data_IF_626797320664
#
_entry.id   IF_626797320664
#
_cell.length_a   1.000
_cell.length_b   1.000
_cell.length_c   1.000
_cell.angle_alpha   90.00
_cell.angle_beta   90.00
_cell.angle_gamma   90.00
#
_symmetry.space_group_name_H-M   'P 1'
#
loop_
_entity.id
_entity.type
_entity.pdbx_description
1 polymer ?
#
# COMPACT_ATOMS: atom_id res chain seq x y z
N UNK A 1 -2.54 20.78 -3.15
CA UNK A 1 -2.88 20.93 -2.63
C UNK A 1 -4.25 20.85 -3.76
N UNK A 2 -3.95 22.03 -5.17
CA UNK A 2 -4.86 21.90 -5.94
C UNK A 2 -4.79 20.96 -7.11
N UNK A 3 -4.32 20.13 -6.72
CA UNK A 3 -4.35 18.36 -8.19
C UNK A 3 -6.01 17.80 -7.56
N UNK A 4 -6.19 17.32 -7.99
CA UNK A 4 -7.78 16.23 -7.77
C UNK A 4 -7.10 14.96 -7.24
N UNK A 5 -7.24 14.89 -5.65
CA UNK A 5 -6.76 13.64 -5.27
C UNK A 5 -8.09 12.15 -5.30
N UNK A 6 -7.58 11.36 -5.36
CA UNK A 6 -8.59 9.86 -5.36
C UNK A 6 -8.28 9.25 -4.28
N UNK A 7 -9.12 8.70 -3.43
CA UNK A 7 -8.73 8.29 -2.03
C UNK A 7 -9.67 6.99 -2.32
N UNK A 8 -8.92 6.33 -1.06
CA UNK A 8 -9.71 4.59 -0.95
C UNK A 8 -10.40 5.19 0.22
N UNK A 9 -11.84 4.68 -0.18
CA UNK A 9 -13.12 4.50 1.06
C UNK A 9 -12.57 3.59 1.60
N UNK A 10 -11.52 2.96 2.94
CA UNK A 10 -11.36 1.92 3.98
C UNK A 10 -11.03 2.68 5.35
N UNK A 11 -11.58 2.17 6.15
CA UNK A 11 -11.05 1.97 7.38
C UNK A 11 -9.15 2.22 7.41
N UNK A 12 -9.11 1.30 6.76
CA UNK A 12 -7.26 0.61 6.76
C UNK A 12 -6.70 1.93 5.84
N UNK A 13 -7.12 3.16 5.24
CA UNK A 13 -6.28 3.90 4.60
C UNK A 13 -5.62 5.15 5.53
N UNK A 14 -5.14 4.64 6.54
CA UNK A 14 -4.66 5.11 7.74
C UNK A 14 -2.96 5.36 7.44
N UNK A 15 -2.18 5.04 6.22
CA UNK A 15 -0.90 5.24 5.84
C UNK A 15 -0.90 6.72 5.10
N UNK A 16 -1.64 6.89 4.06
CA UNK A 16 -1.92 7.58 2.92
C UNK A 16 -2.24 8.61 3.53
N UNK A 17 -3.36 8.70 4.29
CA UNK A 17 -3.80 9.72 5.49
C UNK A 17 -3.12 10.41 6.48
N UNK A 18 -1.89 9.33 7.30
CA UNK A 18 -0.88 9.73 7.76
C UNK A 18 0.41 10.76 7.50
N UNK A 19 0.71 10.26 5.96
CA UNK A 19 1.76 10.36 4.95
C UNK A 19 1.39 11.96 5.27
N UNK A 20 0.07 12.44 3.83
CA UNK A 20 -0.66 13.91 4.24
C UNK A 20 -0.63 14.46 5.39
N UNK A 21 -1.24 13.97 6.31
CA UNK A 21 -1.18 14.85 7.97
C UNK A 21 0.01 15.14 8.17
N UNK A 22 1.19 14.41 8.43
CA UNK A 22 2.46 14.72 8.60
C UNK A 22 3.22 15.73 7.81
N UNK A 23 2.94 15.79 6.39
CA UNK A 23 3.44 17.07 5.94
C UNK A 23 2.55 18.00 5.74
N UNK A 24 1.56 18.27 6.49
CA UNK A 24 1.06 19.18 6.49
C UNK A 24 -0.19 19.86 5.19
N UNK A 25 -0.32 18.88 4.89
CA UNK A 25 -1.50 19.09 3.17
C UNK A 25 -2.34 18.41 3.39
N UNK A 26 -3.42 19.29 2.90
CA UNK A 26 -5.01 18.68 2.87
C UNK A 26 -5.09 18.30 1.36
N UNK A 27 -5.43 17.23 1.49
CA UNK A 27 -5.47 16.87 -0.26
C UNK A 27 -7.19 17.30 -0.88
N UNK A 28 -7.27 17.81 -1.97
CA UNK A 28 -8.57 17.80 -3.01
C UNK A 28 -9.31 16.39 -2.91
N UNK A 29 -10.09 16.45 -2.39
CA UNK A 29 -10.82 14.56 -2.33
C UNK A 29 -11.53 15.18 -3.54
N UNK A 30 -11.75 14.26 -5.01
CA UNK A 30 -12.40 14.42 -6.18
C UNK A 30 -13.29 12.89 -6.11
N UNK A 31 -12.06 11.96 -5.78
CA UNK A 31 -13.06 10.90 -5.82
C UNK A 31 -12.38 10.00 -5.18
N UNK A 32 -13.74 8.57 -4.94
CA UNK A 32 -13.06 7.84 -3.63
C UNK A 32 -13.43 6.39 -4.36
N UNK A 33 -13.16 5.69 -3.91
CA UNK A 33 -13.80 4.05 -4.45
C UNK A 33 -12.58 3.36 -3.21
N UNK A 34 -13.54 1.87 -3.10
CA UNK A 34 -12.98 0.51 -1.97
C UNK A 34 -11.88 -0.26 -2.77
N UNK A 35 -11.80 0.30 -4.39
CA UNK A 35 -10.61 -0.69 -5.11
C UNK A 35 -9.18 -0.35 -5.15
N UNK A 36 -8.52 -0.41 -4.78
CA UNK A 36 -6.88 -0.02 -5.16
C UNK A 36 -6.75 0.26 -6.78
N UNK A 37 -6.88 -1.07 -7.58
CA UNK A 37 -6.79 -1.47 -8.96
C UNK A 37 -7.76 -0.14 -9.98
N UNK A 38 -9.03 0.40 -9.19
CA UNK A 38 -9.70 1.80 -9.93
C UNK A 38 -9.19 2.85 -9.71
N UNK A 39 -8.24 2.93 -8.34
CA UNK A 39 -7.76 4.28 -8.65
C UNK A 39 -6.21 4.19 -9.55
N UNK A 40 -5.31 3.09 -9.46
CA UNK A 40 -4.77 3.45 -10.89
C UNK A 40 -4.99 3.63 -12.07
N UNK A 41 -6.43 2.47 -12.50
CA UNK A 41 -7.15 2.84 -13.51
C UNK A 41 -7.68 4.71 -13.95
N UNK A 42 -8.07 4.98 -12.61
CA UNK A 42 -8.68 6.48 -12.71
C UNK A 42 -7.32 7.42 -12.94
N UNK A 43 -5.80 7.24 -12.39
CA UNK A 43 -4.94 7.42 -12.51
C UNK A 43 -4.54 7.66 -13.74
N UNK A 44 -4.47 6.53 -14.45
CA UNK A 44 -3.94 5.99 -16.16
C UNK A 44 -5.13 7.03 -16.75
N UNK A 45 -5.95 7.45 -16.58
CA UNK A 45 -7.15 8.20 -17.36
C UNK A 45 -6.70 9.73 -16.69
N UNK A 46 -6.25 10.20 -16.28
CA UNK A 46 -5.99 11.68 -15.81
C UNK A 46 -6.57 11.80 -14.69
N UNK A 47 -7.24 11.28 -14.13
CA UNK A 47 -8.19 11.84 -13.31
C UNK A 47 -8.05 12.22 -12.10
N UNK A 48 -6.81 11.85 -11.92
CA UNK A 48 -5.97 12.64 -10.57
C UNK A 48 -5.05 11.56 -9.92
N UNK A 49 -4.50 12.36 -8.62
CA UNK A 49 -3.09 11.98 -8.45
C UNK A 49 -3.82 10.89 -6.97
N UNK A 50 -2.71 9.82 -6.57
CA UNK A 50 -3.25 8.78 -5.30
C UNK A 50 -1.89 9.02 -4.75
N UNK A 51 -1.93 8.65 -3.26
CA UNK A 51 -0.74 7.83 -2.48
C UNK A 51 -1.42 6.32 -2.47
N UNK A 52 -0.10 5.33 -2.88
CA UNK A 52 -0.67 3.96 -2.18
C UNK A 52 0.89 3.01 -2.09
N UNK A 53 0.79 1.82 -1.26
CA UNK A 53 1.72 0.96 -0.95
C UNK A 53 2.54 0.77 -2.55
N UNK A 54 3.96 0.91 -2.58
CA UNK A 54 4.35 0.14 -3.60
C UNK A 54 4.15 -0.91 -3.63
N UNK A 55 4.34 -1.76 -3.03
CA UNK A 55 3.88 -3.33 -3.20
C UNK A 55 2.29 -3.62 -4.30
N UNK A 56 1.70 -2.61 -4.38
CA UNK A 56 0.61 -3.02 -5.18
C UNK A 56 1.10 -2.87 -6.75
N UNK A 57 2.23 -2.23 -7.07
CA UNK A 57 2.20 -1.29 -8.00
C UNK A 57 3.94 -2.50 -8.45
N UNK A 58 3.83 -3.17 -7.92
CA UNK A 58 5.64 -4.33 -8.18
C UNK A 58 4.88 -4.92 -9.10
N UNK A 59 5.48 -5.29 -10.31
CA UNK A 59 5.23 -5.61 -11.25
C UNK A 59 4.39 -5.72 -12.24
N UNK A 60 3.91 -4.46 -12.29
CA UNK A 60 2.53 -4.18 -13.12
C UNK A 60 3.13 -2.89 -13.81
N UNK A 61 2.18 -2.85 -14.91
CA UNK A 61 2.92 -2.46 -16.34
C UNK A 61 2.22 -1.28 -16.81
N UNK A 62 1.31 -0.48 -15.69
CA UNK A 62 0.30 0.43 -15.68
C UNK A 62 1.02 1.92 -16.13
N UNK A 63 0.31 2.71 -16.82
CA UNK A 63 0.58 3.68 -17.50
C UNK A 63 0.64 4.90 -16.98
N UNK A 64 1.01 4.72 -15.60
CA UNK A 64 1.19 6.23 -14.47
C UNK A 64 2.53 6.25 -13.96
N UNK A 65 2.89 7.61 -14.13
CA UNK A 65 4.15 7.95 -13.34
C UNK A 65 4.29 8.10 -11.84
N UNK A 66 4.74 6.92 -11.14
CA UNK A 66 5.52 6.69 -10.24
C UNK A 66 6.26 7.65 -9.65
N UNK A 67 6.49 8.28 -8.19
CA UNK A 67 7.52 9.25 -7.48
C UNK A 67 7.08 9.01 -6.12
N UNK A 68 8.52 8.78 -5.36
CA UNK A 68 8.85 8.42 -4.25
C UNK A 68 7.99 9.86 -3.25
N UNK A 69 7.70 9.43 -1.74
CA UNK A 69 6.80 10.36 -1.00
C UNK A 69 8.56 11.22 -0.55
N UNK A 70 8.72 12.67 -0.22
CA UNK A 70 9.69 12.91 0.66
C UNK A 70 9.17 13.95 1.64
N UNK A 71 9.30 13.43 3.12
CA UNK A 71 10.06 12.44 3.52
C UNK A 71 9.10 11.05 3.35
N UNK A 72 10.41 10.36 3.25
CA UNK A 72 9.61 8.41 3.21
C UNK A 72 8.90 8.28 4.22
N UNK A 73 7.53 7.50 3.80
CA UNK A 73 6.35 7.47 4.72
C UNK A 73 6.01 5.21 4.48
N UNK A 74 7.11 4.60 5.58
CA UNK A 74 6.71 3.49 5.18
C UNK A 74 6.14 2.37 6.48
N UNK A 75 5.26 1.65 5.57
CA UNK A 75 4.42 0.50 6.47
C UNK A 75 5.47 -0.91 6.65
N UNK A 76 5.26 -1.37 8.14
CA UNK A 76 5.60 -2.59 8.45
C UNK A 76 4.65 -3.36 8.68
N UNK A 77 4.88 -4.85 7.70
CA UNK A 77 3.77 -5.94 7.40
C UNK A 77 4.51 -6.63 8.48
N UNK A 78 3.70 -7.23 9.27
CA UNK A 78 4.08 -8.17 9.92
C UNK A 78 3.33 -9.50 10.09
N UNK A 79 3.93 -10.90 10.44
CA UNK A 79 2.57 -11.97 10.77
C UNK A 79 2.43 -12.56 11.53
N UNK A 80 0.87 -12.43 12.11
CA UNK A 80 0.22 -12.74 13.04
C UNK A 80 -0.19 -13.96 13.68
N UNK A 81 0.46 -15.08 14.72
CA UNK A 81 -0.24 -16.33 14.67
C UNK A 81 -0.97 -16.08 16.11
N UNK A 82 -1.95 -16.98 16.09
CA UNK A 82 -2.46 -17.21 17.27
C UNK A 82 -1.96 -17.64 18.36
N UNK A 83 -1.93 -17.33 19.77
CA UNK A 83 -1.67 -18.48 21.06
C UNK A 83 -1.69 -19.75 20.72
N UNK A 84 -2.89 -20.29 20.18
CA UNK A 84 -3.17 -22.16 20.08
C UNK A 84 -2.63 -22.64 18.98
N UNK A 85 -2.07 -21.97 17.66
CA UNK A 85 -1.75 -22.23 16.68
C UNK A 85 0.16 -22.51 16.64
N UNK A 86 0.49 -21.67 17.38
CA UNK A 86 2.04 -21.50 17.68
C UNK A 86 2.32 -22.70 17.92
N UNK A 87 2.08 -23.79 18.80
CA UNK A 87 2.73 -25.82 18.25
C UNK A 87 2.29 -25.84 17.23
N UNK A 88 1.59 -25.36 16.85
CA UNK A 88 1.13 -26.22 15.22
C UNK A 88 2.34 -26.46 14.01
N UNK A 89 2.72 -27.74 13.69
CA UNK A 89 4.24 -28.02 12.92
C UNK A 89 3.68 -27.02 11.72
N UNK A 90 2.38 -27.47 11.36
CA UNK A 90 2.39 -26.63 10.48
C UNK A 90 2.39 -25.12 10.28
N UNK A 91 2.18 -24.62 11.04
CA UNK A 91 2.06 -22.94 11.17
C UNK A 91 3.48 -22.80 11.55
N UNK A 92 4.04 -23.00 12.38
CA UNK A 92 5.90 -23.14 12.44
C UNK A 92 6.63 -23.04 10.80
N UNK A 93 6.07 -23.91 10.28
CA UNK A 93 6.58 -24.02 8.61
C UNK A 93 6.13 -23.12 7.76
N UNK A 94 4.93 -22.75 7.95
CA UNK A 94 4.30 -21.52 6.95
C UNK A 94 5.51 -20.46 7.72
N UNK A 95 5.14 -20.02 8.56
CA UNK A 95 5.88 -19.00 9.26
C UNK A 95 7.55 -18.49 9.00
N UNK A 96 8.06 -19.75 9.02
CA UNK A 96 9.44 -20.12 8.92
C UNK A 96 9.85 -19.90 7.01
N UNK A 97 8.75 -20.06 6.33
CA UNK A 97 8.87 -20.20 5.17
C UNK A 97 8.63 -19.27 4.46
N UNK A 98 7.37 -18.00 5.03
CA UNK A 98 7.43 -16.72 4.79
C UNK A 98 8.39 -15.91 5.41
N UNK A 99 9.15 -15.94 6.45
CA UNK A 99 10.04 -15.26 7.07
C UNK A 99 11.20 -15.03 5.92
N UNK A 100 11.70 -16.59 5.20
CA UNK A 100 12.92 -16.63 4.63
C UNK A 100 12.02 -16.45 3.04
N UNK A 101 10.77 -16.56 2.69
CA UNK A 101 10.75 -15.81 1.45
C UNK A 101 10.78 -14.33 1.57
N UNK A 102 10.25 -13.55 2.81
CA UNK A 102 10.40 -12.08 2.38
C UNK A 102 12.13 -11.79 2.37
N UNK A 103 12.38 -12.44 3.03
CA UNK A 103 14.13 -12.20 3.59
C UNK A 103 14.86 -12.03 1.94
N UNK A 104 14.23 -12.79 1.17
CA UNK A 104 15.14 -13.12 0.02
C UNK A 104 14.69 -11.83 -1.30
N UNK A 105 13.71 -10.78 -0.47
CA UNK A 105 13.27 -9.73 -1.70
C UNK A 105 12.22 -10.27 -2.01
N UNK A 106 11.00 -10.07 -1.51
CA UNK A 106 9.53 -9.94 -2.48
C UNK A 106 9.66 -9.04 -3.41
N UNK A 107 9.66 -7.68 -2.89
CA UNK A 107 10.00 -6.59 -3.70
C UNK A 107 10.79 -6.98 -5.05
N UNK A 108 11.34 -7.77 -4.71
CA UNK A 108 11.80 -7.88 -6.80
C UNK A 108 11.08 -9.18 -7.56
N UNK A 109 9.99 -9.04 -7.22
CA UNK A 109 9.07 -10.09 -7.92
C UNK A 109 8.37 -9.20 -8.70
#
# INVERSE_FOLDING_TARGET
ETEAFITLLEESNHDANRALAAAGIKPNIRFSTKDDYAIIAMVEKGLGISIMPELLLTGRHDDVVVKELVPPSKRVIGLAITETSRNSPATRKFADYTVDWVRRGIATV
#
